data_IF_477959801428
#
_entry.id   IF_477959801428
#
_cell.length_a   1.000
_cell.length_b   1.000
_cell.length_c   1.000
_cell.angle_alpha   90.00
_cell.angle_beta   90.00
_cell.angle_gamma   90.00
#
_symmetry.space_group_name_H-M   'P 1'
#
loop_
_entity.id
_entity.type
_entity.pdbx_description
1 polymer ?
#
# COMPACT_ATOMS: atom_id res chain seq x y z
N UNK A 1 21.73 9.94 11.89
CA UNK A 1 20.56 9.88 12.29
C UNK A 1 19.38 10.25 12.36
N UNK A 2 19.01 11.87 11.94
CA UNK A 2 17.38 12.05 11.69
C UNK A 2 17.73 11.80 10.00
N UNK A 3 18.23 11.64 9.33
CA UNK A 3 17.60 10.88 8.08
C UNK A 3 17.44 10.13 8.02
N UNK A 4 17.60 9.08 9.05
CA UNK A 4 16.98 7.97 8.23
C UNK A 4 15.98 7.79 9.00
N UNK A 5 15.44 8.16 10.68
CA UNK A 5 14.12 8.38 11.33
C UNK A 5 13.31 9.06 10.53
N UNK A 6 13.64 10.09 9.28
CA UNK A 6 12.91 10.71 7.97
C UNK A 6 12.50 9.97 7.75
N UNK A 7 12.97 8.81 7.01
CA UNK A 7 12.75 8.02 5.55
C UNK A 7 12.40 7.15 6.25
N UNK A 8 12.06 6.38 7.55
CA UNK A 8 11.31 5.60 7.69
C UNK A 8 10.07 6.26 8.33
N UNK A 9 10.66 7.22 9.00
CA UNK A 9 9.01 7.72 9.05
C UNK A 9 8.00 8.07 8.14
N UNK A 10 8.45 8.30 6.76
CA UNK A 10 8.16 8.97 5.62
C UNK A 10 7.23 7.69 4.96
N UNK A 11 8.06 6.54 4.92
CA UNK A 11 7.59 5.12 4.67
C UNK A 11 6.32 4.52 5.59
N UNK A 12 6.49 5.02 6.57
CA UNK A 12 5.09 4.63 7.78
C UNK A 12 4.21 5.63 7.70
N UNK A 13 4.21 6.80 6.99
CA UNK A 13 3.25 7.57 6.67
C UNK A 13 2.75 6.75 5.95
N UNK A 14 3.06 7.25 4.76
CA UNK A 14 2.62 6.38 3.56
C UNK A 14 1.84 5.18 3.90
N UNK A 15 2.80 4.06 4.25
CA UNK A 15 2.15 2.93 4.90
C UNK A 15 0.81 2.99 5.76
N UNK A 16 0.45 3.98 6.70
CA UNK A 16 -0.73 4.12 7.49
C UNK A 16 -1.96 5.09 6.79
N UNK A 17 -1.30 5.93 5.78
CA UNK A 17 -2.42 6.65 4.89
C UNK A 17 -2.88 5.37 3.76
N UNK A 18 -1.74 4.63 3.68
CA UNK A 18 -2.75 3.23 2.84
C UNK A 18 -3.74 2.30 3.49
N UNK A 19 -3.42 2.19 4.94
CA UNK A 19 -4.75 1.32 5.91
C UNK A 19 -5.53 2.10 5.92
N UNK A 20 -5.65 3.81 5.99
CA UNK A 20 -7.05 4.22 6.14
C UNK A 20 -7.60 4.74 4.67
N UNK A 21 -7.12 4.13 3.56
CA UNK A 21 -8.20 4.51 2.43
C UNK A 21 -8.46 3.14 2.29
N UNK A 22 -7.44 1.98 3.32
CA UNK A 22 -8.17 0.45 2.76
C UNK A 22 -9.76 0.47 3.84
N UNK A 23 -9.32 1.47 4.82
CA UNK A 23 -10.82 1.55 5.85
C UNK A 23 -11.68 1.85 4.98
N UNK A 24 -11.30 2.90 4.14
CA UNK A 24 -12.54 3.83 3.42
C UNK A 24 -13.09 3.27 2.66
N UNK A 25 -12.55 1.66 2.07
CA UNK A 25 -12.61 1.05 0.91
C UNK A 25 -12.49 1.89 -0.70
N UNK A 26 -11.70 2.12 -0.39
CA UNK A 26 -10.53 2.93 -1.69
C UNK A 26 -9.52 2.75 -1.78
N UNK A 27 -9.77 1.14 -2.59
CA UNK A 27 -8.90 0.67 -2.68
C UNK A 27 -7.17 1.04 -3.63
N UNK A 28 -7.85 1.87 -4.31
CA UNK A 28 -7.08 2.10 -5.29
C UNK A 28 -5.45 3.19 -4.97
N UNK A 29 -6.64 4.08 -3.77
CA UNK A 29 -5.43 5.25 -3.33
C UNK A 29 -4.87 4.14 -2.05
N UNK A 30 -5.00 3.50 -1.54
CA UNK A 30 -4.60 2.42 -0.54
C UNK A 30 -3.47 1.86 -1.39
N UNK A 31 -3.10 1.12 -2.22
CA UNK A 31 -2.14 0.38 -3.42
C UNK A 31 -1.25 2.05 -3.49
N UNK A 32 -1.72 2.65 -3.98
CA UNK A 32 -1.05 4.10 -4.16
C UNK A 32 0.04 4.59 -3.01
N UNK A 33 -0.46 4.30 -2.36
CA UNK A 33 -0.01 4.91 -0.75
C UNK A 33 1.62 3.69 -0.65
N UNK A 34 0.81 2.43 -0.65
CA UNK A 34 1.69 1.34 0.02
C UNK A 34 2.77 1.34 -1.35
N UNK A 35 2.56 1.80 -2.42
CA UNK A 35 3.92 1.70 -3.51
C UNK A 35 4.53 2.40 -3.15
N UNK A 36 4.49 3.79 -2.79
CA UNK A 36 5.25 4.99 -1.91
C UNK A 36 5.81 4.45 -0.78
N UNK A 37 5.39 4.03 -0.09
CA UNK A 37 5.76 3.53 1.06
C UNK A 37 6.99 2.27 0.67
N UNK A 38 6.71 1.08 -0.38
CA UNK A 38 7.74 0.17 -0.17
C UNK A 38 8.97 1.41 -1.60
N UNK A 39 8.69 1.70 -2.75
CA UNK A 39 9.60 2.60 -2.80
C UNK A 39 10.77 3.56 -1.80
N UNK A 40 10.25 3.83 -0.62
CA UNK A 40 10.90 4.60 0.39
C UNK A 40 11.63 3.47 0.95
N UNK A 41 11.12 2.14 1.20
CA UNK A 41 11.57 1.27 2.35
C UNK A 41 10.97 0.12 1.97
N UNK A 42 11.67 -0.74 0.87
CA UNK A 42 11.30 -1.62 0.73
C UNK A 42 10.78 -3.16 1.43
N UNK A 43 11.28 -2.75 2.59
CA UNK A 43 11.10 -3.78 3.99
C UNK A 43 10.11 -3.60 4.37
N UNK A 44 9.12 -2.60 3.95
CA UNK A 44 7.56 -2.00 4.97
C UNK A 44 6.94 -3.26 4.76
N UNK A 45 6.18 -2.98 5.67
CA UNK A 45 4.97 -3.58 5.87
C UNK A 45 3.89 -3.70 4.57
N UNK A 46 4.22 -2.52 4.21
CA UNK A 46 3.08 -1.93 3.37
C UNK A 46 3.52 -3.27 1.70
N UNK A 47 4.64 -4.00 1.66
CA UNK A 47 4.56 -4.93 0.53
C UNK A 47 4.00 -6.22 1.04
N UNK A 48 3.53 -6.60 2.22
CA UNK A 48 2.25 -7.74 2.42
C UNK A 48 0.37 -6.47 2.40
N UNK A 49 0.56 -5.51 2.82
CA UNK A 49 -0.52 -5.00 2.58
C UNK A 49 -0.63 -4.72 1.33
N UNK A 50 0.49 -4.37 0.17
CA UNK A 50 -0.36 -4.39 -0.51
C UNK A 50 -0.74 -5.37 -1.76
N UNK A 51 -0.04 -6.58 -1.64
CA UNK A 51 0.11 -7.92 -1.99
C UNK A 51 -1.57 -8.62 -1.56
N UNK A 52 -1.95 -8.06 -0.52
CA UNK A 52 -3.07 -8.10 0.75
C UNK A 52 -4.21 -7.82 -0.61
N UNK A 53 -3.98 -6.37 -1.13
CA UNK A 53 -5.00 -6.08 -1.31
C UNK A 53 -5.36 -5.92 -2.97
N UNK A 54 -4.00 -6.19 -3.80
CA UNK A 54 -3.86 -7.13 -5.06
C UNK A 54 -4.82 -8.49 -4.98
N UNK A 55 -4.48 -8.98 -4.30
CA UNK A 55 -5.50 -10.47 -4.17
C UNK A 55 -7.02 -9.91 -3.98
N UNK A 56 -7.36 -8.94 -3.08
CA UNK A 56 -8.52 -8.64 -2.84
C UNK A 56 -9.10 -8.09 -4.27
N UNK A 57 -8.37 -7.07 -5.03
CA UNK A 57 -8.78 -6.45 -5.83
C UNK A 57 -8.92 -7.09 -7.31
N UNK A 58 -7.99 -8.37 -7.27
CA UNK A 58 -7.98 -9.32 -8.24
C UNK A 58 -9.10 -10.31 -8.00
N UNK A 59 -9.92 -10.59 -7.09
CA UNK A 59 -10.68 -11.32 -7.14
C UNK A 59 -11.74 -10.52 -7.42
N UNK A 60 -12.42 -9.13 -7.19
CA UNK A 60 -13.54 -8.94 -7.48
C UNK A 60 -13.22 -8.09 -9.05
N UNK A 61 -12.05 -7.98 -9.25
CA UNK A 61 -11.97 -7.83 -11.00
C UNK A 61 -11.78 -8.71 -11.82
N UNK A 62 -11.98 -9.78 -11.09
CA UNK A 62 -11.89 -11.21 -11.71
C UNK A 62 -12.50 -11.50 -13.14
N UNK A 63 -13.91 -11.30 -13.46
CA UNK A 63 -14.48 -10.97 -13.84
C UNK A 63 -14.35 -10.11 -15.26
N UNK A 64 -13.83 -8.66 -15.08
CA UNK A 64 -13.13 -7.82 -16.20
C UNK A 64 -12.23 -8.49 -16.97
N UNK A 65 -11.75 -9.52 -16.55
CA UNK A 65 -10.35 -9.49 -17.11
C UNK A 65 -10.54 -10.95 -17.87
N UNK A 66 -11.32 -11.43 -17.74
CA UNK A 66 -11.86 -12.31 -18.45
C UNK A 66 -13.54 -12.35 -19.28
N UNK A 67 -12.98 -11.63 -20.26
CA UNK A 67 -13.93 -11.62 -21.58
C UNK A 67 -14.57 -13.09 -22.12
#
# INVERSE_FOLDING_TARGET
MKVESLELTTARQYYEQGNDWRKQGNWQEAINCYIKAIELDPESPAVEAKRMLDDIMSFYHKDYYNP
#
